data_IF_291174993310
#
_entry.id   IF_291174993310
#
_cell.length_a   1.000
_cell.length_b   1.000
_cell.length_c   1.000
_cell.angle_alpha   90.00
_cell.angle_beta   90.00
_cell.angle_gamma   90.00
#
_symmetry.space_group_name_H-M   'P 1'
#
loop_
_entity.id
_entity.type
_entity.pdbx_description
1 polymer ?
#
# COMPACT_ATOMS: atom_id res chain seq x y z
N UNK A 1 -8.82 12.58 49.09
CA UNK A 1 -7.63 11.73 48.78
C UNK A 1 -7.67 12.07 47.27
N UNK A 2 -6.80 12.22 46.37
CA UNK A 2 -7.54 12.17 45.26
C UNK A 2 -6.25 12.16 44.30
N UNK A 3 -5.90 10.48 43.96
CA UNK A 3 -4.82 10.25 43.60
C UNK A 3 -5.50 9.24 42.29
N UNK A 4 -5.95 10.13 40.98
CA UNK A 4 -6.09 10.07 39.62
C UNK A 4 -4.90 9.33 39.05
N UNK A 5 -4.76 8.59 38.96
CA UNK A 5 -3.19 7.83 38.12
C UNK A 5 -3.20 8.39 36.73
N UNK A 6 -2.20 8.79 35.95
CA UNK A 6 -2.02 8.81 34.80
C UNK A 6 -2.07 7.89 33.68
N UNK A 7 -2.59 8.39 32.98
CA UNK A 7 -2.61 7.21 31.73
C UNK A 7 -1.48 6.55 31.14
N UNK A 8 -1.14 5.47 31.46
CA UNK A 8 -0.14 4.71 30.63
C UNK A 8 0.17 5.17 29.48
N UNK A 9 1.51 5.75 29.11
CA UNK A 9 2.50 6.42 28.07
C UNK A 9 2.05 5.21 27.39
N UNK A 10 1.80 5.22 25.99
CA UNK A 10 1.98 4.22 24.76
C UNK A 10 3.24 3.95 24.83
N UNK A 11 3.29 2.80 24.81
CA UNK A 11 5.35 2.02 25.01
C UNK A 11 5.60 2.57 23.93
N UNK A 12 7.39 2.09 23.76
CA UNK A 12 7.49 2.41 22.45
C UNK A 12 7.13 1.16 20.97
N UNK A 13 6.26 1.92 20.10
CA UNK A 13 5.66 1.16 19.17
C UNK A 13 6.62 0.14 18.05
N UNK A 14 6.75 -0.90 18.16
CA UNK A 14 7.88 -1.64 17.43
C UNK A 14 7.46 -1.11 16.02
N UNK A 15 8.27 -0.63 15.25
CA UNK A 15 8.13 -0.57 13.61
C UNK A 15 7.78 -2.03 13.29
N UNK A 16 6.78 -1.71 12.02
CA UNK A 16 6.83 -2.40 11.30
C UNK A 16 6.73 -2.53 9.87
N UNK A 17 7.16 -3.03 9.20
CA UNK A 17 7.32 -2.74 7.41
C UNK A 17 7.05 -4.37 6.42
N UNK A 18 6.37 -3.89 5.37
CA UNK A 18 6.39 -4.90 4.50
C UNK A 18 6.59 -4.54 3.13
N UNK A 19 7.38 -5.26 2.49
CA UNK A 19 8.02 -4.79 0.93
C UNK A 19 7.13 -5.88 -0.33
N UNK A 20 6.61 -4.82 -1.24
CA UNK A 20 6.07 -5.47 -2.46
C UNK A 20 6.72 -5.22 -3.44
N UNK A 21 6.91 -6.49 -4.05
CA UNK A 21 6.63 -6.47 -5.71
C UNK A 21 5.75 -6.92 -6.84
N UNK A 22 5.90 -6.37 -7.54
CA UNK A 22 5.39 -6.25 -9.15
C UNK A 22 5.27 -6.55 -9.97
N UNK A 23 5.69 -7.77 -10.69
CA UNK A 23 5.84 -7.75 -12.25
C UNK A 23 5.26 -8.31 -12.65
N UNK A 24 5.53 -7.81 -14.23
CA UNK A 24 4.51 -7.52 -15.69
C UNK A 24 3.46 -9.24 -15.44
N UNK A 25 4.44 -9.95 -15.11
CA UNK A 25 3.46 -11.67 -15.27
C UNK A 25 2.55 -11.77 -13.73
N UNK A 26 2.49 -10.90 -12.56
CA UNK A 26 2.07 -11.26 -11.83
C UNK A 26 0.11 -10.36 -11.90
N UNK A 27 -0.38 -11.38 -11.58
CA UNK A 27 -1.95 -10.60 -11.44
C UNK A 27 -2.31 -9.53 -10.44
N UNK A 28 -1.79 -9.60 -9.20
CA UNK A 28 -1.43 -8.75 -7.75
C UNK A 28 -0.35 -8.66 -7.15
N UNK A 29 0.70 -7.45 -6.77
CA UNK A 29 1.62 -7.36 -6.01
C UNK A 29 1.68 -8.71 -4.93
N UNK A 30 3.13 -8.89 -4.73
CA UNK A 30 3.27 -10.22 -3.78
C UNK A 30 4.04 -9.38 -2.54
N UNK A 31 3.77 -10.02 -1.42
CA UNK A 31 4.92 -9.31 -0.12
C UNK A 31 6.13 -10.56 -0.03
N UNK A 32 6.97 -9.31 -0.75
CA UNK A 32 8.18 -10.27 -0.61
C UNK A 32 9.18 -10.38 0.68
N UNK A 33 8.75 -9.33 1.30
CA UNK A 33 9.12 -9.89 2.66
C UNK A 33 8.36 -8.72 3.42
N UNK A 34 8.80 -9.17 5.21
CA UNK A 34 7.69 -8.20 5.79
C UNK A 34 9.07 -8.88 7.36
N UNK A 35 8.83 -7.34 8.34
CA UNK A 35 9.70 -7.58 9.46
C UNK A 35 8.62 -6.69 10.73
N UNK A 36 9.72 -6.76 11.67
CA UNK A 36 8.56 -6.05 13.30
C UNK A 36 10.45 -5.76 13.67
N UNK A 37 10.26 -4.45 14.55
CA UNK A 37 11.41 -3.94 15.28
C UNK A 37 12.56 -3.77 14.30
N UNK A 38 13.72 -4.60 14.74
CA UNK A 38 15.27 -4.17 14.08
C UNK A 38 15.18 -4.82 12.62
N UNK A 39 14.27 -5.65 12.33
CA UNK A 39 14.05 -6.02 10.65
C UNK A 39 13.40 -5.50 10.07
N UNK A 40 12.36 -4.35 10.58
CA UNK A 40 11.60 -3.73 10.02
C UNK A 40 12.38 -2.44 9.64
N UNK A 41 13.38 -2.07 10.53
CA UNK A 41 14.51 -0.70 10.55
C UNK A 41 15.68 -1.15 9.20
N UNK A 42 15.58 -2.19 9.35
CA UNK A 42 16.53 -2.69 8.18
C UNK A 42 15.78 -2.98 6.82
N UNK A 43 14.79 -3.28 6.92
CA UNK A 43 14.51 -3.14 5.57
C UNK A 43 13.90 -1.89 4.74
N UNK A 44 13.42 -0.64 5.95
CA UNK A 44 13.50 0.55 5.48
C UNK A 44 14.57 1.12 5.06
N UNK A 45 16.04 0.17 6.07
CA UNK A 45 17.20 1.52 5.82
C UNK A 45 17.67 0.74 4.30
N UNK A 46 17.57 -0.55 3.86
CA UNK A 46 17.78 -1.28 2.88
C UNK A 46 16.60 -0.89 1.77
N UNK A 47 15.26 -0.52 1.82
CA UNK A 47 14.77 0.23 0.63
C UNK A 47 15.41 1.49 0.17
N UNK A 48 15.70 2.66 1.34
CA UNK A 48 16.54 3.61 1.05
C UNK A 48 17.56 3.74 0.64
N UNK A 49 18.73 2.84 0.71
CA UNK A 49 19.84 2.54 -0.03
C UNK A 49 19.34 2.17 -1.50
N UNK A 50 18.84 1.31 -1.78
CA UNK A 50 18.37 1.00 -3.11
C UNK A 50 17.42 2.36 -3.58
N UNK A 51 17.04 2.81 -3.06
CA UNK A 51 16.41 3.79 -4.03
C UNK A 51 15.15 3.20 -3.77
N UNK A 52 14.69 2.24 -3.51
CA UNK A 52 12.89 1.78 -3.38
C UNK A 52 12.50 2.65 -2.63
N UNK A 53 10.89 3.19 -3.37
CA UNK A 53 10.28 3.91 -2.21
C UNK A 53 9.60 3.47 -0.72
N UNK A 54 9.33 4.29 -0.42
CA UNK A 54 8.99 3.81 1.40
C UNK A 54 8.38 5.05 2.09
N UNK A 55 6.73 4.34 1.87
CA UNK A 55 5.40 4.94 2.11
C UNK A 55 4.97 4.38 3.52
N UNK A 56 4.82 5.35 4.08
CA UNK A 56 4.37 5.35 5.64
C UNK A 56 2.99 5.35 5.90
N UNK A 57 2.85 4.02 6.44
CA UNK A 57 1.07 4.39 6.47
C UNK A 57 0.64 2.78 7.35
N UNK A 58 0.62 3.06 8.64
CA UNK A 58 0.55 2.38 10.25
C UNK A 58 -0.76 0.95 9.23
N UNK A 59 -1.69 1.62 9.06
CA UNK A 59 -3.18 0.97 8.70
C UNK A 59 -2.75 -0.37 8.01
N UNK A 60 -2.54 0.37 6.20
CA UNK A 60 -1.90 -0.28 5.54
C UNK A 60 -1.04 -1.79 5.66
N UNK A 61 0.62 -0.57 6.24
CA UNK A 61 1.50 -2.04 6.91
C UNK A 61 0.69 -3.35 7.56
N UNK A 62 -0.41 -2.93 8.78
CA UNK A 62 -1.21 -3.54 9.65
C UNK A 62 -1.88 -4.59 8.80
N UNK A 63 -2.59 -4.30 7.67
CA UNK A 63 -2.95 -5.20 6.75
C UNK A 63 -2.12 -6.29 5.89
N UNK A 64 -1.09 -5.35 5.69
CA UNK A 64 -0.18 -6.52 4.85
C UNK A 64 1.17 -7.14 5.65
N UNK A 65 0.72 -6.79 6.89
CA UNK A 65 1.74 -7.87 7.95
C UNK A 65 0.32 -9.30 8.09
N UNK A 66 -0.39 -9.19 7.40
CA UNK A 66 -1.50 -10.21 7.84
C UNK A 66 -1.51 -11.39 6.79
N UNK A 67 -1.44 -10.39 5.10
CA UNK A 67 -0.86 -11.25 3.85
C UNK A 67 0.49 -12.18 4.13
N UNK A 68 0.48 -13.68 3.78
CA UNK A 68 1.36 -14.58 3.67
C UNK A 68 2.44 -13.90 3.10
N UNK A 69 3.96 -14.44 3.63
CA UNK A 69 5.15 -14.42 2.83
C UNK A 69 5.43 -15.22 1.70
N UNK A 70 6.05 -14.18 0.56
CA UNK A 70 5.47 -14.68 -0.82
C UNK A 70 3.92 -15.30 -1.55
N UNK A 71 2.74 -14.34 -0.88
CA UNK A 71 1.65 -14.07 -1.07
C UNK A 71 1.19 -12.83 -2.08
N UNK A 72 0.63 -13.29 -3.33
CA UNK A 72 -0.09 -11.88 -3.94
C UNK A 72 -1.18 -11.52 -2.86
N UNK A 73 -1.08 -10.28 -2.58
CA UNK A 73 -2.13 -9.65 -1.60
C UNK A 73 -3.27 -9.90 -1.97
N UNK A 74 -4.98 -10.36 -1.22
CA UNK A 74 -5.63 -10.57 -1.59
C UNK A 74 -6.04 -9.53 -2.02
N UNK A 75 -7.58 -9.78 -3.30
CA UNK A 75 -8.47 -8.70 -3.71
C UNK A 75 -8.89 -7.30 -2.83
N UNK A 76 -9.32 -7.81 -1.58
CA UNK A 76 -9.83 -6.78 -0.05
C UNK A 76 -8.25 -5.51 -0.10
N UNK A 77 -7.47 -5.67 -0.46
CA UNK A 77 -6.34 -5.11 -0.33
C UNK A 77 -5.91 -3.96 -1.57
N UNK A 78 -6.49 -4.31 -2.76
CA UNK A 78 -6.63 -4.32 -4.76
C UNK A 78 -6.51 -2.63 -3.94
N UNK A 79 -7.51 -2.20 -3.46
CA UNK A 79 -7.86 -0.57 -3.75
C UNK A 79 -6.82 0.16 -3.04
N UNK A 80 -6.88 0.16 -2.37
CA UNK A 80 -5.09 0.38 -1.14
C UNK A 80 -4.18 0.54 -1.56
N UNK A 81 -3.73 -0.79 -2.25
CA UNK A 81 -2.15 -0.82 -3.23
C UNK A 81 -2.22 -0.41 -4.35
N UNK A 82 -3.21 -0.63 -5.44
CA UNK A 82 -3.64 0.56 -6.15
C UNK A 82 -3.41 1.98 -6.51
N UNK A 83 -4.10 2.81 -5.22
CA UNK A 83 -3.81 3.89 -4.80
C UNK A 83 -2.32 4.35 -4.37
N UNK A 84 -1.42 3.48 -3.33
CA UNK A 84 -0.21 3.69 -3.59
C UNK A 84 0.38 3.74 -4.89
N UNK A 85 0.51 2.45 -5.06
CA UNK A 85 0.98 2.64 -6.74
C UNK A 85 0.93 3.73 -7.46
N UNK A 86 -0.74 4.00 -7.86
CA UNK A 86 -0.56 5.42 -8.92
C UNK A 86 -0.37 6.63 -8.17
N UNK A 87 0.01 6.63 -6.99
CA UNK A 87 1.04 7.89 -6.29
C UNK A 87 2.52 7.55 -6.31
N UNK A 88 2.90 6.65 -6.30
CA UNK A 88 4.40 6.13 -6.83
C UNK A 88 4.89 6.32 -8.06
N UNK A 89 3.78 6.27 -9.38
CA UNK A 89 3.84 6.37 -10.49
C UNK A 89 3.46 8.05 -11.19
N UNK A 90 2.92 8.65 -10.22
CA UNK A 90 2.97 10.03 -10.36
C UNK A 90 4.05 10.73 -10.06
N UNK A 91 4.67 10.12 -8.93
CA UNK A 91 5.89 10.98 -8.29
C UNK A 91 7.30 11.05 -9.36
N UNK A 92 6.95 9.67 -9.89
CA UNK A 92 8.21 9.55 -10.80
C UNK A 92 7.86 10.08 -12.30
N UNK A 93 6.82 10.05 -12.93
CA UNK A 93 6.24 10.55 -14.00
C UNK A 93 6.15 12.08 -14.08
N UNK A 94 6.20 13.07 -13.05
CA UNK A 94 5.87 14.16 -12.92
C UNK A 94 4.41 14.53 -13.71
N UNK A 95 4.24 13.52 -13.97
CA UNK A 95 2.58 13.89 -14.60
C UNK A 95 0.95 14.00 -13.88
N UNK A 96 0.53 14.74 -14.66
CA UNK A 96 -0.97 15.13 -13.98
C UNK A 96 -1.66 13.58 -13.62
N UNK A 97 -2.97 14.12 -12.91
CA UNK A 97 -3.63 13.20 -12.13
C UNK A 97 -4.61 11.96 -12.78
N UNK A 98 -3.98 10.32 -12.64
CA UNK A 98 -5.22 9.56 -13.31
C UNK A 98 -5.97 9.03 -12.56
N UNK A 99 -6.65 10.01 -11.68
CA UNK A 99 -7.88 10.25 -11.05
C UNK A 99 -8.64 10.56 -12.25
N UNK A 100 -8.67 11.47 -13.81
CA UNK A 100 -9.79 11.81 -14.48
C UNK A 100 -10.21 10.60 -15.49
N UNK A 101 -9.78 9.70 -15.27
CA UNK A 101 -9.82 8.67 -16.04
C UNK A 101 -10.58 7.04 -15.50
N UNK A 102 -10.60 7.20 -14.09
CA UNK A 102 -11.71 5.83 -13.06
C UNK A 102 -13.39 7.03 -13.63
N UNK A 103 -13.74 7.54 -14.67
CA UNK A 103 -14.84 7.88 -15.03
C UNK A 103 -15.60 6.79 -15.22
N UNK A 104 -16.39 5.71 -14.55
CA UNK A 104 -17.46 4.58 -15.21
C UNK A 104 -17.66 4.91 -16.20
N UNK A 105 -18.12 4.03 -17.22
CA UNK A 105 -19.00 4.42 -18.49
C UNK A 105 -20.50 4.17 -17.92
N UNK A 106 -21.05 5.80 -17.21
CA UNK A 106 -22.36 6.03 -17.31
C UNK A 106 -22.82 6.40 -18.98
N UNK A 107 -23.27 5.45 -19.34
CA UNK A 107 -24.30 5.30 -21.04
C UNK A 107 -22.77 5.63 -21.91
N UNK A 108 -22.77 4.41 -22.55
CA UNK A 108 -22.80 4.75 -24.00
C UNK A 108 -23.60 3.47 -25.06
N UNK A 109 -25.09 3.93 -24.82
CA UNK A 109 -25.75 4.06 -26.07
C UNK A 109 -26.09 2.72 -26.96
N UNK A 110 -27.17 1.71 -27.03
CA UNK A 110 -27.72 1.23 -27.61
C UNK A 110 -28.84 1.84 -28.99
N UNK A 111 -27.93 2.82 -29.46
CA UNK A 111 -28.06 2.53 -30.91
C UNK A 111 -27.79 2.10 -31.66
N UNK A 112 -28.32 1.06 -31.56
CA UNK A 112 -28.34 0.19 -32.92
C UNK A 112 -29.94 0.86 -33.78
N UNK A 113 -29.21 1.37 -34.92
CA UNK A 113 -30.23 2.10 -35.80
C UNK A 113 -30.48 0.70 -36.97
N UNK A 114 -31.76 0.45 -37.25
CA UNK A 114 -32.03 -0.02 -38.62
C UNK A 114 -32.11 -1.72 -38.66
N UNK A 115 -32.71 -2.03 -39.76
CA UNK A 115 -33.85 -1.72 -40.76
C UNK A 115 -35.11 -1.24 -39.87
#
# INVERSE_FOLDING_TARGET
>A
MSTQGAPPSPGPRRPRAAVLRYESHDSAPRVVAKGYGAIADTLIRTAREHGVHVHESPELVELLMRVDMDAEIPPALYLVVAELLAWLYQLDAGAAPVAAKIILPDTLNPGGQQP
#
